data_IF_568378189270
#
_entry.id   IF_568378189270
#
_cell.length_a   1.000
_cell.length_b   1.000
_cell.length_c   1.000
_cell.angle_alpha   90.00
_cell.angle_beta   90.00
_cell.angle_gamma   90.00
#
_symmetry.space_group_name_H-M   'P 1'
#
loop_
_entity.id
_entity.type
_entity.pdbx_description
1 polymer ?
#
# COMPACT_ATOMS: atom_id res chain seq x y z
N UNK A 1 6.24 18.41 -6.82
CA UNK A 1 6.53 16.90 -7.91
C UNK A 1 5.50 15.98 -7.15
N UNK A 2 4.56 15.51 -8.54
CA UNK A 2 3.20 14.73 -8.04
C UNK A 2 3.42 13.63 -6.95
N UNK A 3 4.67 13.01 -7.16
CA UNK A 3 4.42 11.55 -6.71
C UNK A 3 4.71 12.02 -4.81
N UNK A 4 5.31 13.00 -4.66
CA UNK A 4 5.45 13.39 -3.00
C UNK A 4 4.44 13.94 -2.74
N UNK A 5 3.40 14.66 -3.34
CA UNK A 5 2.07 14.89 -2.95
C UNK A 5 1.33 13.77 -3.31
N UNK A 6 1.08 13.04 -3.72
CA UNK A 6 0.49 11.73 -3.77
C UNK A 6 0.61 10.67 -2.75
N UNK A 7 1.47 10.45 -2.28
CA UNK A 7 2.44 9.63 -1.29
C UNK A 7 1.54 10.56 0.06
N UNK A 8 1.79 12.02 0.50
CA UNK A 8 1.49 12.72 1.51
C UNK A 8 -0.44 12.56 1.34
N UNK A 9 -0.56 12.74 0.14
CA UNK A 9 -2.27 12.83 0.42
C UNK A 9 -2.69 11.38 0.86
N UNK A 10 -2.01 10.35 0.73
CA UNK A 10 -2.30 8.66 1.02
C UNK A 10 -2.56 9.01 2.49
N UNK A 11 -1.25 9.14 2.74
CA UNK A 11 -0.75 8.63 3.93
C UNK A 11 -1.84 9.71 4.70
N UNK A 12 -2.31 10.86 4.42
CA UNK A 12 -3.60 11.80 5.43
C UNK A 12 -4.88 10.93 5.37
N UNK A 13 -5.29 10.23 4.23
CA UNK A 13 -6.68 10.01 3.71
C UNK A 13 -6.40 8.85 4.67
N UNK A 14 -4.92 7.55 5.43
CA UNK A 14 -4.61 6.70 6.06
C UNK A 14 -5.06 6.97 7.42
N UNK A 15 -4.40 8.65 7.92
CA UNK A 15 -4.29 8.79 9.21
C UNK A 15 -6.15 9.24 9.43
N UNK A 16 -6.19 9.51 8.69
CA UNK A 16 -8.04 10.20 8.67
C UNK A 16 -8.84 9.03 9.32
N UNK A 17 -8.76 8.13 7.83
CA UNK A 17 -9.17 6.41 8.28
C UNK A 17 -9.04 5.93 9.95
N UNK A 18 -7.33 6.17 10.02
CA UNK A 18 -7.75 5.92 11.69
C UNK A 18 -8.52 6.60 12.56
N UNK A 19 -8.48 7.59 13.07
CA UNK A 19 -9.16 8.74 13.43
C UNK A 19 -10.94 7.89 13.27
N UNK A 20 -11.46 7.57 12.22
CA UNK A 20 -12.41 7.54 12.45
C UNK A 20 -12.85 6.01 12.70
N UNK A 21 -11.83 4.89 12.38
CA UNK A 21 -11.87 3.71 12.85
C UNK A 21 -11.65 4.05 14.48
N UNK A 22 -11.00 5.14 15.52
CA UNK A 22 -11.48 4.90 16.58
C UNK A 22 -12.47 5.73 17.52
N UNK A 23 -12.89 6.34 16.31
CA UNK A 23 -14.57 6.74 16.70
C UNK A 23 -15.50 5.94 16.75
N UNK A 24 -15.14 4.35 16.16
CA UNK A 24 -16.38 3.59 15.62
C UNK A 24 -16.29 2.45 16.53
N UNK A 25 -14.69 2.78 17.30
CA UNK A 25 -14.68 1.67 18.35
C UNK A 25 -14.94 1.85 19.67
N UNK A 26 -15.92 3.17 19.89
CA UNK A 26 -16.55 3.35 20.96
C UNK A 26 -18.10 2.80 20.90
N UNK A 27 -18.52 2.68 19.81
CA UNK A 27 -20.00 1.92 19.26
C UNK A 27 -20.14 0.44 19.35
N UNK A 28 -20.68 -0.16 20.20
CA UNK A 28 -20.23 -1.52 20.82
C UNK A 28 -21.09 -2.57 19.87
N UNK A 29 -21.62 -1.73 18.78
CA UNK A 29 -22.31 -2.92 18.16
C UNK A 29 -21.69 -2.87 16.48
N UNK A 30 -20.92 -2.43 16.61
CA UNK A 30 -19.84 -2.64 14.96
C UNK A 30 -18.22 -3.34 15.66
N UNK A 31 -18.33 -4.20 16.96
CA UNK A 31 -16.90 -4.97 16.91
C UNK A 31 -16.39 -6.08 16.06
N UNK A 32 -17.78 -6.41 15.13
CA UNK A 32 -16.95 -7.68 14.27
C UNK A 32 -16.75 -6.97 13.00
N UNK A 33 -17.25 -5.72 12.51
CA UNK A 33 -16.63 -4.96 11.49
C UNK A 33 -15.43 -3.73 11.58
N UNK A 34 -15.42 -3.76 12.85
CA UNK A 34 -14.42 -2.72 13.44
C UNK A 34 -13.01 -3.54 12.99
N UNK A 35 -13.13 -4.81 13.17
CA UNK A 35 -11.53 -5.49 12.93
C UNK A 35 -10.83 -5.56 11.44
N UNK A 36 -12.13 -5.30 10.27
CA UNK A 36 -11.50 -5.57 9.25
C UNK A 36 -11.41 -3.64 8.41
N UNK A 37 -12.22 -3.19 9.33
CA UNK A 37 -11.81 -1.60 8.55
C UNK A 37 -10.19 -1.44 9.52
N UNK A 38 -9.85 -1.60 10.75
CA UNK A 38 -8.60 -1.49 11.08
C UNK A 38 -7.91 -2.09 10.14
N UNK A 39 -7.94 -3.47 9.99
CA UNK A 39 -6.83 -4.41 8.90
C UNK A 39 -6.52 -3.62 7.98
N UNK A 40 -7.68 -3.56 7.62
CA UNK A 40 -7.47 -2.50 5.50
C UNK A 40 -7.03 -1.06 5.99
N UNK A 41 -7.23 -0.08 6.87
CA UNK A 41 -6.64 1.22 7.05
C UNK A 41 -4.74 0.29 7.42
N UNK A 42 -4.57 -0.37 8.19
CA UNK A 42 -3.21 -0.89 8.28
C UNK A 42 -2.72 -1.08 7.09
N UNK A 43 -3.25 -2.02 6.22
CA UNK A 43 -2.69 -2.48 5.01
C UNK A 43 -2.24 -1.53 3.91
N UNK A 44 -2.86 -0.22 4.01
CA UNK A 44 -2.84 1.01 2.97
C UNK A 44 -1.26 1.64 3.24
N UNK A 45 -1.22 1.55 5.15
CA UNK A 45 0.19 2.12 6.02
C UNK A 45 1.19 0.83 5.25
N UNK A 46 0.98 -0.47 5.23
CA UNK A 46 1.97 -1.14 4.76
C UNK A 46 2.43 -0.93 3.18
N UNK A 47 1.38 -0.72 2.30
CA UNK A 47 1.47 -0.16 0.98
C UNK A 47 2.64 1.25 0.90
N UNK A 48 2.39 2.16 1.55
CA UNK A 48 3.00 3.91 1.47
C UNK A 48 4.40 2.86 2.10
N UNK A 49 4.80 2.01 2.97
CA UNK A 49 6.14 1.91 3.69
C UNK A 49 6.53 0.98 2.45
N UNK A 50 6.11 0.21 2.15
CA UNK A 50 6.56 -0.57 0.77
C UNK A 50 7.34 0.15 -0.22
N UNK A 51 5.99 1.64 -0.13
CA UNK A 51 6.88 2.76 -1.58
C UNK A 51 8.06 3.25 -0.59
N UNK A 52 7.99 3.71 0.26
CA UNK A 52 9.01 4.89 0.65
C UNK A 52 10.04 4.38 1.34
N UNK A 53 10.14 2.95 1.54
CA UNK A 53 11.13 1.93 1.79
C UNK A 53 11.44 1.86 0.70
N UNK A 54 11.00 0.75 0.14
CA UNK A 54 11.25 0.15 -1.47
C UNK A 54 12.16 1.24 -2.41
N UNK A 55 11.10 2.04 -2.54
CA UNK A 55 11.86 3.35 -3.60
C UNK A 55 12.94 4.15 -3.33
N UNK A 56 13.22 4.34 -2.28
CA UNK A 56 14.45 4.78 -1.67
C UNK A 56 15.57 4.57 -1.78
N UNK A 57 15.22 3.15 -2.02
CA UNK A 57 16.41 1.82 -1.80
C UNK A 57 17.00 1.78 -3.20
N UNK A 58 16.16 2.00 -4.13
CA UNK A 58 15.80 1.81 -5.60
C UNK A 58 16.56 3.20 -6.08
N UNK A 59 16.19 4.21 -5.71
CA UNK A 59 16.99 5.78 -6.17
C UNK A 59 18.20 5.69 -6.05
N UNK A 60 18.88 4.46 -4.61
CA UNK A 60 20.23 4.82 -4.54
C UNK A 60 21.33 3.70 -5.32
N UNK A 61 20.70 2.85 -5.74
CA UNK A 61 20.86 2.10 -6.92
C UNK A 61 20.83 1.93 -8.00
N UNK A 62 22.62 1.94 -8.76
CA UNK A 62 22.79 2.11 -9.79
C UNK A 62 22.62 1.30 -10.88
N UNK A 63 21.88 0.26 -10.68
CA UNK A 63 21.42 -0.52 -11.38
C UNK A 63 19.83 -0.20 -12.13
N UNK A 64 19.47 0.90 -11.60
CA UNK A 64 18.27 1.96 -12.16
C UNK A 64 18.67 2.84 -13.05
N UNK A 65 18.48 3.22 -14.00
CA UNK A 65 18.33 4.72 -14.75
C UNK A 65 16.88 5.47 -14.01
N UNK A 66 17.11 6.32 -14.59
CA UNK A 66 16.21 7.59 -14.33
C UNK A 66 15.37 6.94 -14.32
N UNK A 67 14.93 7.01 -16.42
CA UNK A 67 13.79 6.39 -16.64
C UNK A 67 13.42 5.43 -16.03
N UNK A 68 13.64 4.62 -15.86
CA UNK A 68 12.96 3.37 -14.93
C UNK A 68 12.92 3.77 -13.48
N UNK A 69 13.54 4.71 -12.81
CA UNK A 69 12.75 5.06 -11.76
C UNK A 69 11.69 5.63 -11.53
N UNK A 70 11.50 6.85 -12.35
CA UNK A 70 10.40 7.68 -13.06
C UNK A 70 9.15 6.32 -13.09
N UNK A 71 9.60 5.32 -14.37
CA UNK A 71 8.20 4.38 -14.64
C UNK A 71 7.99 3.28 -13.32
N UNK A 72 8.79 3.14 -12.13
CA UNK A 72 8.82 2.44 -11.24
C UNK A 72 7.74 3.50 -10.00
N UNK A 73 8.48 4.73 -10.29
CA UNK A 73 7.86 5.73 -9.44
C UNK A 73 6.00 5.15 -9.78
N UNK A 74 5.23 5.48 -10.75
CA UNK A 74 4.63 5.90 -11.59
C UNK A 74 3.55 4.66 -11.33
N UNK A 75 4.10 3.32 -11.13
CA UNK A 75 3.47 2.15 -10.84
C UNK A 75 3.29 2.22 -9.11
N UNK A 76 3.90 2.64 -8.40
CA UNK A 76 3.83 2.97 -7.04
C UNK A 76 2.46 3.74 -6.33
N UNK A 77 2.50 5.21 -7.42
CA UNK A 77 1.77 6.23 -7.20
C UNK A 77 0.74 5.66 -7.88
N UNK A 78 0.09 4.83 -8.66
CA UNK A 78 -1.39 4.38 -8.72
C UNK A 78 -1.18 3.51 -7.75
N UNK A 79 -0.92 2.24 -7.33
CA UNK A 79 -1.30 1.37 -6.75
C UNK A 79 -1.34 2.31 -4.66
N UNK A 80 -0.93 3.21 -4.44
CA UNK A 80 -1.48 4.41 -3.59
C UNK A 80 -3.01 5.17 -4.22
N UNK A 81 -2.77 5.55 -5.38
CA UNK A 81 -4.01 6.23 -5.61
C UNK A 81 -5.30 5.23 -5.09
N UNK A 82 -5.21 3.82 -5.63
CA UNK A 82 -6.44 2.74 -5.70
C UNK A 82 -6.51 2.27 -4.00
N UNK A 83 -5.38 2.15 -3.24
CA UNK A 83 -5.58 1.54 -2.07
C UNK A 83 -6.06 2.80 -1.43
N UNK A 84 -5.87 4.43 -1.75
CA UNK A 84 -6.14 5.46 -1.04
C UNK A 84 -7.76 5.83 -1.33
N UNK A 85 -8.24 5.25 -2.22
CA UNK A 85 -9.80 5.18 -3.21
C UNK A 85 -10.55 4.63 -2.29
N UNK A 86 -9.62 3.09 -1.36
CA UNK A 86 -10.92 2.51 -0.94
C UNK A 86 -10.81 2.69 0.63
N UNK A 87 -9.83 3.36 1.07
CA UNK A 87 -9.80 4.46 2.20
C UNK A 87 -11.05 4.97 2.38
N UNK A 88 -11.07 6.34 1.32
CA UNK A 88 -12.15 6.95 1.42
C UNK A 88 -13.56 6.14 1.07
N UNK A 89 -13.76 5.14 0.40
CA UNK A 89 -14.91 4.55 -0.17
C UNK A 89 -15.55 3.53 1.57
N UNK A 90 -14.88 3.13 2.44
CA UNK A 90 -14.57 2.56 3.47
C UNK A 90 -15.40 3.83 4.67
N UNK A 91 -14.65 5.02 4.60
CA UNK A 91 -14.74 6.25 5.22
C UNK A 91 -16.40 6.21 4.86
N UNK A 92 -17.07 6.19 3.71
CA UNK A 92 -18.46 7.18 3.82
C UNK A 92 -19.02 5.55 3.95
N UNK A 93 -18.77 4.29 4.11
CA UNK A 93 -19.77 3.25 4.36
C UNK A 93 -19.50 3.25 5.99
N UNK A 94 -18.41 3.58 6.95
CA UNK A 94 -18.63 3.78 8.24
C UNK A 94 -19.24 5.07 8.89
N UNK A 95 -19.28 5.72 8.54
CA UNK A 95 -19.60 6.87 8.55
C UNK A 95 -20.73 7.46 8.50
N UNK A 96 -21.75 7.62 10.13
CA UNK A 96 -23.14 7.71 10.19
C UNK A 96 -23.61 9.04 9.51
N UNK A 97 -24.99 9.37 9.00
CA UNK A 97 -25.53 10.34 8.55
C UNK A 97 -24.65 10.45 6.97
N UNK A 98 -23.80 10.29 6.37
CA UNK A 98 -23.58 10.10 5.32
C UNK A 98 -24.27 10.04 3.60
N UNK A 99 -25.87 9.86 4.05
CA UNK A 99 -26.22 9.52 2.57
C UNK A 99 -26.74 8.64 2.29
N UNK A 100 -26.36 7.58 2.59
CA UNK A 100 -25.86 6.15 2.27
C UNK A 100 -27.02 5.58 3.30
N UNK A 101 -28.02 5.21 2.65
CA UNK A 101 -29.04 4.01 3.38
C UNK A 101 -28.87 2.59 3.43
N UNK A 102 -27.94 1.93 3.74
CA UNK A 102 -27.75 0.68 4.06
C UNK A 102 -27.99 -0.05 5.08
N UNK A 103 -28.46 -1.26 4.68
CA UNK A 103 -28.55 -2.30 5.65
C UNK A 103 -27.48 -2.61 6.47
N UNK A 104 -27.47 -3.27 7.46
CA UNK A 104 -26.37 -3.92 8.35
C UNK A 104 -26.00 -4.86 7.14
N UNK A 105 -26.25 -5.71 6.47
CA UNK A 105 -25.88 -6.89 5.61
C UNK A 105 -24.97 -5.76 4.99
N UNK A 106 -25.64 -4.89 4.05
CA UNK A 106 -24.97 -4.49 2.84
C UNK A 106 -23.85 -3.83 3.03
N UNK A 107 -23.67 -3.11 4.67
CA UNK A 107 -22.90 -2.52 5.34
C UNK A 107 -21.27 -3.43 5.44
N UNK A 108 -21.88 -4.62 6.12
CA UNK A 108 -21.01 -5.51 6.43
C UNK A 108 -20.00 -6.62 4.79
N UNK A 109 -21.19 -6.63 3.81
CA UNK A 109 -20.85 -6.91 2.53
C UNK A 109 -20.04 -6.21 1.66
N UNK A 110 -20.18 -4.23 1.63
CA UNK A 110 -19.03 -3.84 1.48
C UNK A 110 -17.67 -3.35 2.80
N UNK A 111 -17.58 -3.78 3.45
CA UNK A 111 -16.72 -3.62 4.18
C UNK A 111 -15.48 -4.88 4.10
N UNK A 112 -16.50 -6.08 3.76
CA UNK A 112 -15.44 -7.60 3.02
C UNK A 112 -15.17 -7.33 1.81
N UNK A 113 -15.92 -6.53 1.06
CA UNK A 113 -15.23 -6.43 -0.77
C UNK A 113 -13.91 -5.39 -0.37
N UNK A 114 -13.99 -4.40 0.18
CA UNK A 114 -12.74 -3.64 0.33
C UNK A 114 -11.65 -4.34 1.07
N UNK A 115 -12.34 -5.10 2.07
CA UNK A 115 -11.00 -5.33 2.76
C UNK A 115 -10.38 -6.39 1.32
N UNK A 116 -11.00 -6.82 0.81
CA UNK A 116 -10.13 -8.18 -0.23
C UNK A 116 -9.94 -7.51 -1.23
N UNK A 117 -10.70 -6.44 -1.69
CA UNK A 117 -9.62 -5.23 -2.85
C UNK A 117 -7.94 -4.70 -1.92
N UNK A 118 -8.02 -4.36 -1.09
CA UNK A 118 -6.79 -4.10 -0.25
C UNK A 118 -6.01 -5.04 0.20
N UNK A 119 -6.31 -6.32 0.51
CA UNK A 119 -5.24 -7.18 -0.12
C UNK A 119 -4.92 -7.70 -0.70
N UNK A 120 -5.32 -7.68 -2.44
CA UNK A 120 -4.57 -7.62 -3.24
C UNK A 120 -3.94 -6.66 -3.69
N UNK A 121 -4.25 -5.10 -3.41
CA UNK A 121 -3.15 -4.00 -3.69
C UNK A 121 -1.95 -4.17 -2.99
N UNK A 122 -2.19 -4.23 -1.54
CA UNK A 122 -1.05 -4.90 -0.50
C UNK A 122 0.00 -5.92 -1.33
N UNK A 123 -0.84 -7.29 -1.66
CA UNK A 123 0.43 -8.69 -2.18
C UNK A 123 0.44 -7.71 -3.59
N UNK A 124 0.19 -7.20 -4.24
CA UNK A 124 0.56 -6.46 -5.85
C UNK A 124 1.74 -5.77 -5.24
N UNK A 125 1.43 -4.91 -4.42
CA UNK A 125 2.65 -3.67 -4.10
C UNK A 125 3.78 -4.70 -3.74
N UNK A 126 3.50 -5.68 -2.77
CA UNK A 126 4.52 -6.42 -2.58
C UNK A 126 5.48 -7.32 -3.65
N UNK A 127 4.71 -7.90 -4.34
CA UNK A 127 5.14 -8.15 -5.85
C UNK A 127 5.97 -7.19 -6.92
N UNK A 128 5.14 -6.15 -6.71
CA UNK A 128 5.99 -5.28 -7.34
C UNK A 128 7.27 -4.38 -6.99
N UNK A 129 7.16 -4.24 -5.82
CA UNK A 129 8.60 -4.49 -5.33
C UNK A 129 9.30 -5.46 -5.40
N UNK A 130 8.86 -6.61 -5.01
CA UNK A 130 10.00 -7.61 -5.36
C UNK A 130 10.57 -8.11 -6.22
N UNK A 131 10.17 -7.71 -7.89
CA UNK A 131 10.29 -7.79 -9.38
C UNK A 131 11.19 -7.13 -9.68
N UNK A 132 10.83 -5.71 -8.71
CA UNK A 132 12.17 -4.42 -9.53
C UNK A 132 13.38 -5.12 -8.82
N UNK A 133 12.99 -5.24 -7.16
CA UNK A 133 14.64 -5.19 -6.95
C UNK A 133 15.40 -6.63 -7.07
N UNK A 134 14.29 -7.60 -7.77
CA UNK A 134 14.98 -9.14 -8.91
C UNK A 134 15.66 -8.74 -9.76
N UNK A 135 15.05 -7.23 -10.14
CA UNK A 135 16.13 -6.98 -11.63
C UNK A 135 17.08 -6.42 -11.36
N UNK A 136 17.68 -5.51 -9.97
CA UNK A 136 18.84 -5.26 -9.90
C UNK A 136 19.65 -6.21 -9.22
N UNK A 137 19.24 -7.39 -8.83
CA UNK A 137 20.20 -8.73 -8.43
C UNK A 137 20.40 -9.45 -9.80
N UNK A 138 19.92 -9.59 -10.83
CA UNK A 138 19.80 -10.29 -12.17
C UNK A 138 21.12 -9.13 -12.67
N UNK A 139 20.82 -8.20 -12.76
CA UNK A 139 21.91 -6.84 -13.45
C UNK A 139 23.34 -7.16 -12.73
N UNK A 140 23.35 -6.77 -11.46
CA UNK A 140 24.80 -7.26 -10.31
C UNK A 140 25.24 -8.68 -10.67
N UNK A 141 24.69 -10.01 -10.58
CA UNK A 141 24.77 -10.95 -11.29
C UNK A 141 25.97 -10.72 -12.24
N UNK A 142 25.45 -10.32 -13.55
CA UNK A 142 26.13 -10.69 -14.64
C UNK A 142 27.33 -9.16 -14.73
N UNK A 143 27.26 -8.27 -13.64
CA UNK A 143 28.31 -7.06 -13.42
C UNK A 143 29.62 -7.79 -12.34
N UNK A 144 28.85 -8.77 -11.80
CA UNK A 144 30.07 -9.49 -10.29
C UNK A 144 29.97 -8.78 -9.12
N UNK A 145 29.09 -7.89 -9.08
CA UNK A 145 29.03 -6.63 -7.83
C UNK A 145 27.81 -7.14 -7.06
N UNK A 146 27.22 -8.36 -6.78
CA UNK A 146 26.33 -8.50 -5.81
C UNK A 146 26.35 -8.13 -4.33
N UNK A 147 27.66 -8.23 -4.06
CA UNK A 147 27.62 -7.64 -2.42
C UNK A 147 27.19 -6.42 -2.46
N UNK A 148 27.36 -5.32 -3.94
CA UNK A 148 26.30 -4.10 -3.54
C UNK A 148 25.07 -4.09 -3.68
N UNK A 149 24.79 -5.17 -4.02
CA UNK A 149 23.14 -5.52 -4.22
C UNK A 149 22.34 -5.84 -3.27
N UNK A 150 23.01 -6.71 -1.96
CA UNK A 150 23.08 -7.63 -1.27
C UNK A 150 23.53 -6.01 0.07
N UNK A 151 23.96 -5.18 0.52
CA UNK A 151 23.92 -4.54 1.17
C UNK A 151 22.90 -3.69 1.18
N UNK A 152 22.54 -3.17 -0.41
CA UNK A 152 20.70 -2.46 -0.65
C UNK A 152 19.65 -2.83 0.15
N UNK A 153 19.33 -4.00 -0.38
CA UNK A 153 18.32 -5.07 -0.43
C UNK A 153 18.48 -6.32 0.63
N UNK A 154 19.71 -6.40 1.16
CA UNK A 154 19.33 -7.84 2.22
C UNK A 154 19.67 -9.12 1.06
N UNK A 155 19.71 -10.10 1.63
CA UNK A 155 19.92 -11.66 0.53
C UNK A 155 18.89 -11.55 -0.11
N UNK A 156 18.55 -12.08 -1.39
CA UNK A 156 17.68 -12.54 -2.63
C UNK A 156 16.81 -13.46 -1.63
N UNK A 157 15.31 -13.43 -1.37
CA UNK A 157 14.52 -14.49 -1.37
C UNK A 157 14.31 -15.27 -2.41
N UNK A 158 13.89 -16.38 -2.35
CA UNK A 158 13.35 -17.22 -3.83
C UNK A 158 12.55 -16.90 -4.22
N UNK A 159 11.73 -15.19 -3.84
CA UNK A 159 10.49 -14.80 -4.10
C UNK A 159 11.29 -13.60 -5.81
N UNK A 160 12.42 -13.76 -5.65
CA UNK A 160 13.00 -12.53 -6.47
C UNK A 160 13.00 -12.85 -8.25
N UNK A 161 13.35 -14.21 -7.76
CA UNK A 161 13.95 -14.98 -9.04
C UNK A 161 12.71 -16.09 -9.94
#
# INVERSE_FOLDING_TARGET
NNLVSNVKETVKIYEQGKQYYDALKSVNNLIKDARKVKLTIEMISEITNMYSGGFNRMVSDPNFSVNELEAIALGYAKLLEEGGALVTELKNIVTPGNGLSLSDKERMDAIDQIYTKMCDYRNLTKYYTNKNISISFIRSQQKGDMERVRALYGKPTERYW
#
